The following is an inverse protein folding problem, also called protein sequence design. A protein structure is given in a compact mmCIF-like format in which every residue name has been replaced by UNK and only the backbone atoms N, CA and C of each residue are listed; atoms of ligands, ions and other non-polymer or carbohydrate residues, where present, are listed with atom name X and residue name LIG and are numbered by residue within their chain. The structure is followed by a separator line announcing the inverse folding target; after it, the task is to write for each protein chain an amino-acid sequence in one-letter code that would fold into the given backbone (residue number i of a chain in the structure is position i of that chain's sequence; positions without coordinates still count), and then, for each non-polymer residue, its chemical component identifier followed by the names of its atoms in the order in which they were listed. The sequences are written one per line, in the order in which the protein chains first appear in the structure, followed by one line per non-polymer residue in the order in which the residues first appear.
data_IF_473633650023
#
_entry.id   IF_473633650023
#
_cell.length_a   1.000
_cell.length_b   1.000
_cell.length_c   1.000
_cell.angle_alpha   90.00
_cell.angle_beta   90.00
_cell.angle_gamma   90.00
#
_symmetry.space_group_name_H-M   'P 1'
#
loop_
_entity.id
_entity.type
_entity.pdbx_description
1 polymer ?
#
# COMPACT_ATOMS: atom_id res chain seq x y z
N UNK A 1 19.30 3.24 -12.95
CA UNK A 1 19.49 2.12 -12.68
C UNK A 1 18.21 1.45 -12.35
N UNK A 2 17.93 0.01 -12.31
CA UNK A 2 16.75 -0.84 -12.12
C UNK A 2 16.91 -0.24 -10.78
N UNK A 3 15.46 -0.28 -9.93
CA UNK A 3 15.17 -0.29 -8.49
C UNK A 3 14.91 -2.07 -7.99
N UNK A 4 15.94 -2.27 -6.96
CA UNK A 4 15.82 -3.42 -6.32
C UNK A 4 15.80 -3.55 -4.74
N UNK A 5 15.14 -4.61 -4.83
CA UNK A 5 14.87 -4.73 -2.73
C UNK A 5 15.87 -5.71 -2.52
N UNK A 6 17.23 -5.79 -2.31
CA UNK A 6 18.17 -7.02 -2.31
C UNK A 6 18.36 -7.06 -3.64
N UNK A 7 18.33 -9.15 -3.71
CA UNK A 7 18.19 -9.55 -5.23
C UNK A 7 16.89 -9.65 -5.81
N UNK A 8 16.12 -9.12 -5.68
CA UNK A 8 14.61 -8.81 -5.72
C UNK A 8 14.27 -7.54 -7.30
N UNK A 9 14.34 -7.80 -8.26
CA UNK A 9 14.71 -6.99 -9.50
C UNK A 9 12.94 -6.04 -9.03
N UNK A 10 12.89 -4.70 -9.14
CA UNK A 10 11.68 -4.41 -9.74
C UNK A 10 11.49 -3.97 -11.20
N UNK A 11 9.75 -4.23 -11.89
CA UNK A 11 9.42 -3.60 -12.56
C UNK A 11 9.55 -2.16 -12.92
N UNK A 12 9.23 -0.93 -12.12
CA UNK A 12 9.21 0.13 -11.67
C UNK A 12 9.64 0.50 -10.49
N UNK A 13 9.11 2.19 -10.60
CA UNK A 13 9.27 2.97 -9.39
C UNK A 13 8.38 3.46 -9.02
N UNK A 14 7.00 3.08 -8.96
CA UNK A 14 5.41 3.21 -8.35
C UNK A 14 5.24 2.07 -7.44
N UNK A 15 4.63 2.20 -6.46
CA UNK A 15 4.15 0.96 -5.20
C UNK A 15 2.60 1.29 -4.77
N UNK A 16 2.18 0.29 -4.27
CA UNK A 16 1.20 0.62 -3.76
C UNK A 16 1.34 0.37 -2.34
N UNK A 17 0.76 1.50 -1.40
CA UNK A 17 1.17 1.46 -0.25
C UNK A 17 0.54 0.54 0.52
N UNK A 18 1.15 -0.26 1.30
CA UNK A 18 -0.01 -1.48 2.68
C UNK A 18 -0.41 -0.34 3.69
N UNK A 19 -2.10 -0.37 3.14
CA UNK A 19 -3.30 0.03 4.00
C UNK A 19 -4.16 -0.91 4.84
N UNK A 20 -4.29 -1.20 5.67
CA UNK A 20 -5.15 -2.19 6.91
C UNK A 20 -6.95 -2.15 6.20
N UNK A 21 -7.79 -2.88 5.88
CA UNK A 21 -8.66 -2.98 5.55
C UNK A 21 -9.35 -2.71 4.03
N UNK A 22 -7.74 -1.58 3.04
CA UNK A 22 -7.81 -1.38 1.42
C UNK A 22 -6.94 -2.43 0.68
N UNK A 23 -5.74 -2.56 0.94
CA UNK A 23 -5.17 -2.96 0.11
C UNK A 23 -4.95 -4.43 0.34
N UNK A 24 -6.32 -5.32 0.34
CA UNK A 24 -6.55 -6.96 0.52
C UNK A 24 -6.08 -7.11 -1.09
N UNK A 25 -5.80 -8.75 -1.31
CA UNK A 25 -5.05 -9.74 -2.16
C UNK A 25 -5.56 -8.90 -3.29
N UNK A 26 -7.12 -8.72 -3.63
CA UNK A 26 -8.27 -8.04 -5.19
C UNK A 26 -7.17 -7.54 -5.19
N UNK A 27 -7.05 -6.22 -4.68
CA UNK A 27 -6.88 -4.68 -4.77
C UNK A 27 -5.77 -4.61 -5.17
N UNK A 28 -4.65 -5.57 -4.90
CA UNK A 28 -3.18 -5.27 -4.73
C UNK A 28 -3.01 -6.07 -6.15
N UNK A 29 -3.98 -7.24 -6.61
CA UNK A 29 -3.49 -8.13 -8.03
C UNK A 29 -4.25 -7.25 -8.93
N UNK A 30 -5.46 -5.98 -8.61
CA UNK A 30 -5.96 -4.97 -9.63
C UNK A 30 -4.68 -4.21 -9.98
N UNK A 31 -4.32 -3.47 -8.63
CA UNK A 31 -2.74 -2.69 -8.97
C UNK A 31 -1.82 -3.13 -10.17
N UNK A 32 -1.35 -4.62 -10.11
CA UNK A 32 -0.36 -5.08 -10.64
C UNK A 32 -0.98 -5.41 -11.87
N UNK A 33 -1.75 -5.42 -12.33
CA UNK A 33 -2.44 -5.86 -13.46
C UNK A 33 -1.99 -4.53 -14.39
N UNK A 34 -2.52 -3.30 -13.28
CA UNK A 34 -2.12 -2.16 -14.82
C UNK A 34 -1.02 -1.55 -14.48
N UNK A 35 0.03 -2.29 -13.58
CA UNK A 35 1.46 -2.33 -13.60
C UNK A 35 2.28 -1.41 -12.35
N UNK A 36 1.48 -1.72 -11.72
CA UNK A 36 2.57 -1.36 -10.35
C UNK A 36 3.34 -2.47 -9.86
N UNK A 37 4.45 -1.67 -9.33
CA UNK A 37 5.54 -2.49 -9.24
C UNK A 37 5.80 -3.04 -8.17
N UNK A 38 5.45 -3.15 -7.10
CA UNK A 38 5.25 -3.46 -6.01
C UNK A 38 4.34 -3.06 -5.11
N UNK A 39 3.62 -3.99 -4.15
CA UNK A 39 2.46 -4.40 -3.41
C UNK A 39 2.38 -5.08 -2.36
N UNK A 40 3.19 -4.56 -1.30
CA UNK A 40 2.95 -5.18 0.19
C UNK A 40 1.18 -5.60 0.74
N UNK A 41 1.12 -6.32 0.93
CA UNK A 41 0.48 -6.73 1.84
C UNK A 41 -0.59 -5.85 2.78
N UNK A 42 -1.35 -6.09 3.61
CA UNK A 42 -1.79 -5.23 4.70
C UNK A 42 -1.48 -5.75 6.03
N UNK A 43 -1.22 -4.77 6.49
CA UNK A 43 -0.02 -4.91 7.86
C UNK A 43 -0.87 -6.72 8.60
N UNK A 44 -0.21 -7.62 9.33
CA UNK A 44 -0.36 -8.50 9.69
C UNK A 44 0.71 -7.89 11.29
N UNK A 45 -0.34 -8.60 11.93
CA UNK A 45 0.28 -8.72 13.56
C UNK A 45 1.18 -9.58 13.71
N UNK A 46 2.49 -9.59 14.28
CA UNK A 46 3.42 -11.11 13.98
C UNK A 46 3.26 -12.23 14.93
N UNK A 47 2.76 -11.71 16.00
CA UNK A 47 2.02 -12.84 16.94
C UNK A 47 0.50 -13.57 16.72
N UNK A 48 -0.23 -13.05 16.00
CA UNK A 48 -1.21 -13.24 15.71
C UNK A 48 -1.13 -14.17 14.15
N UNK A 49 -0.07 -13.76 13.80
CA UNK A 49 0.31 -14.72 12.61
C UNK A 49 1.13 -16.10 12.67
N UNK A 50 1.78 -15.90 13.86
CA UNK A 50 2.51 -17.34 14.61
C UNK A 50 1.29 -18.36 15.49
N UNK A 51 0.03 -17.44 16.03
CA UNK A 51 -0.68 -17.88 16.64
C UNK A 51 -1.85 -18.61 15.69
N UNK A 52 -1.63 -18.08 14.11
CA UNK A 52 -2.42 -19.08 12.92
C UNK A 52 -3.93 -18.43 13.03
N UNK A 53 -3.80 -17.15 13.37
CA UNK A 53 -5.23 -16.61 13.39
C UNK A 53 -5.82 -16.10 11.55
N UNK A 54 -6.82 -16.20 11.98
CA UNK A 54 -7.71 -16.73 10.36
C UNK A 54 -7.31 -15.32 9.34
N UNK A 55 -8.02 -14.32 10.25
CA UNK A 55 -7.28 -13.20 9.57
C UNK A 55 -6.36 -12.08 9.22
N UNK A 56 -5.05 -12.73 10.31
CA UNK A 56 -3.93 -12.98 9.71
C UNK A 56 -3.36 -13.45 8.66
N UNK A 57 -3.70 -14.67 8.37
CA UNK A 57 -3.30 -15.52 7.26
C UNK A 57 -3.82 -14.50 5.37
N UNK A 58 -5.31 -13.98 6.15
CA UNK A 58 -6.08 -13.55 4.74
C UNK A 58 -5.39 -12.43 4.58
N UNK A 59 -4.80 -11.84 5.43
CA UNK A 59 -4.16 -10.68 4.97
C UNK A 59 -2.50 -10.96 4.14
N UNK A 60 -2.33 -11.61 4.70
CA UNK A 60 -0.70 -12.40 4.38
C UNK A 60 -0.86 -13.12 2.87
N UNK A 61 -2.02 -13.37 2.60
CA UNK A 61 -2.60 -13.89 0.92
C UNK A 61 -2.08 -13.58 -0.05
N UNK A 62 -1.26 -14.34 -0.35
CA UNK A 62 -0.20 -13.65 -1.83
C UNK A 62 -0.83 -14.48 -3.03
N UNK A 63 -1.83 -15.18 -3.49
CA UNK A 63 -2.02 -15.77 -4.78
C UNK A 63 -2.40 -14.96 -5.57
N UNK A 64 -1.50 -14.78 -6.92
CA UNK A 64 -1.56 -13.66 -7.83
C UNK A 64 -0.79 -12.71 -7.92
N UNK A 65 0.03 -12.30 -6.98
CA UNK A 65 0.52 -11.33 -6.60
C UNK A 65 2.05 -11.50 -6.40
N UNK A 66 2.85 -11.00 -7.65
CA UNK A 66 4.18 -11.27 -7.55
C UNK A 66 4.76 -9.73 -8.24
N UNK A 67 5.63 -9.21 -7.67
CA UNK A 67 6.51 -9.91 -6.06
C UNK A 67 5.37 -9.93 -5.01
N UNK A 68 5.55 -10.91 -4.22
CA UNK A 68 5.07 -10.99 -3.06
C UNK A 68 5.92 -10.53 -1.85
N UNK A 69 5.08 -9.70 -1.33
CA UNK A 69 6.07 -8.91 -0.21
C UNK A 69 4.63 -8.46 1.24
N UNK A 70 4.97 -9.15 2.06
CA UNK A 70 3.88 -9.46 3.27
C UNK A 70 4.36 -8.28 4.37
N UNK A 71 3.75 -7.66 4.94
CA UNK A 71 3.77 -6.61 5.30
C UNK A 71 3.69 -6.97 7.11
N UNK A 72 4.41 -7.05 8.39
CA UNK A 72 4.17 -7.52 9.65
C UNK A 72 5.18 -6.54 10.55
N UNK A 73 4.13 -6.40 11.43
CA UNK A 73 4.12 -5.57 12.88
C UNK A 73 4.04 -6.29 14.05
N UNK A 74 5.01 -5.41 14.99
CA UNK A 74 4.72 -6.34 16.40
C UNK A 74 5.92 -5.30 16.66
N UNK A 75 6.02 -5.36 18.79
CA UNK A 75 6.51 -4.88 19.09
C UNK A 75 7.77 -6.11 19.95
N UNK A 76 7.67 -7.24 19.65
CA UNK A 76 8.64 -8.44 20.26
C UNK A 76 9.45 -9.07 19.17
N UNK A 77 10.83 -8.44 19.33
CA UNK A 77 11.75 -8.98 18.15
C UNK A 77 11.64 -11.04 18.28
N UNK A 78 11.07 -11.89 19.03
CA UNK A 78 10.34 -12.72 19.27
C UNK A 78 9.77 -13.17 18.10
N UNK A 79 8.77 -12.50 18.16
CA UNK A 79 7.38 -12.84 17.36
C UNK A 79 7.67 -12.25 16.23
N UNK A 80 8.20 -11.17 15.78
CA UNK A 80 8.76 -10.63 14.71
C UNK A 80 9.38 -11.82 13.91
N UNK A 81 10.83 -12.49 14.71
CA UNK A 81 11.89 -13.20 13.61
C UNK A 81 10.87 -14.38 13.17
N UNK A 82 9.72 -15.16 14.25
CA UNK A 82 8.98 -15.83 13.91
C UNK A 82 8.07 -15.93 12.37
N UNK A 83 7.40 -14.73 12.73
CA UNK A 83 6.27 -14.41 11.80
C UNK A 83 7.35 -13.98 10.68
N UNK A 84 8.80 -13.82 10.50
CA UNK A 84 9.19 -13.73 9.08
C UNK A 84 9.71 -15.54 8.89
N UNK A 85 9.79 -15.99 9.69
CA UNK A 85 9.52 -17.35 8.93
C UNK A 85 9.12 -17.49 8.70
N UNK A 86 7.23 -17.86 9.07
CA UNK A 86 6.10 -17.96 8.55
C UNK A 86 6.31 -16.98 7.03
N UNK A 87 6.50 -15.98 7.04
CA UNK A 87 5.97 -15.41 5.99
C UNK A 87 7.22 -15.88 5.00
N UNK A 88 8.82 -16.29 4.84
CA UNK A 88 9.45 -16.97 3.77
C UNK A 88 8.96 -18.04 3.95
N UNK A 89 8.72 -19.07 4.66
CA UNK A 89 7.94 -20.57 4.15
C UNK A 89 6.59 -20.72 3.52
N UNK A 90 5.80 -19.42 3.59
CA UNK A 90 4.85 -19.30 2.67
C UNK A 90 5.22 -18.77 1.31
N UNK A 91 6.28 -18.67 0.70
CA UNK A 91 6.72 -18.50 -0.36
C UNK A 91 6.70 -16.77 -0.82
N UNK A 92 6.87 -15.74 0.40
CA UNK A 92 6.78 -14.47 -0.39
C UNK A 92 8.63 -14.49 -0.71
N UNK A 93 8.55 -13.14 -1.25
CA UNK A 93 9.60 -13.14 -1.82
C UNK A 93 10.64 -11.50 -0.90
N UNK A 94 9.83 -10.92 -0.45
CA UNK A 94 10.25 -10.06 0.66
C UNK A 94 9.00 -9.97 2.04
N UNK A 95 9.83 -9.61 2.98
CA UNK A 95 9.07 -8.85 4.11
C UNK A 95 9.06 -7.12 4.20
N UNK A 96 7.92 -6.93 4.91
CA UNK A 96 8.12 -5.38 5.27
C UNK A 96 7.83 -5.19 6.31
N UNK A 97 9.13 -4.70 7.22
CA UNK A 97 8.51 -4.35 8.56
C UNK A 97 7.48 -2.68 8.85
N UNK A 98 6.49 -3.13 9.72
CA UNK A 98 6.00 -1.65 9.80
C UNK A 98 6.48 -0.71 10.99
N UNK A 99 6.53 0.05 10.89
CA UNK A 99 7.06 1.19 11.88
C UNK A 99 6.40 2.41 11.54
N UNK A 100 5.67 3.05 10.36
CA UNK A 100 4.31 3.36 10.37
C UNK A 100 3.23 3.96 11.18
N UNK A 101 2.46 2.51 11.18
CA UNK A 101 0.73 3.05 11.64
C UNK A 101 0.76 3.59 12.83
N UNK A 102 -0.03 4.68 12.43
CA UNK A 102 -0.47 5.95 13.70
C UNK A 102 -1.83 5.44 14.13
N UNK A 103 -2.28 4.00 14.07
CA UNK A 103 -3.45 3.59 14.66
C UNK A 103 -3.70 3.50 15.78
N UNK A 104 -4.37 4.26 16.96
CA UNK A 104 -4.58 3.90 18.48
C UNK A 104 -4.42 2.30 18.84
N UNK A 105 -5.14 1.64 18.71
CA UNK A 105 -4.86 0.03 17.98
C UNK A 105 -3.50 -0.46 18.23
N UNK A 106 -2.94 -0.01 17.14
CA UNK A 106 -1.41 -0.63 17.13
C UNK A 106 -0.59 0.44 18.03
N UNK A 107 -0.42 1.55 18.15
CA UNK A 107 0.12 2.27 18.72
C UNK A 107 0.04 2.11 20.40
N UNK A 108 -1.20 2.08 21.16
CA UNK A 108 -1.48 1.27 21.98
C UNK A 108 -0.66 0.01 22.67
N UNK A 109 -0.61 -0.81 21.82
CA UNK A 109 0.66 -2.24 21.80
C UNK A 109 1.78 -1.73 21.84
N UNK A 110 2.59 -0.73 21.81
CA UNK A 110 4.04 0.12 21.54
C UNK A 110 4.56 -0.55 20.12
N UNK A 111 3.62 -0.83 19.09
CA UNK A 111 3.87 -1.14 17.96
C UNK A 111 3.59 -0.23 16.84
N UNK A 112 4.28 -0.11 15.55
CA UNK A 112 3.78 0.84 14.43
C UNK A 112 4.74 1.83 14.51
N UNK A 113 4.19 3.02 14.57
CA UNK A 113 4.95 3.99 14.43
C UNK A 113 5.71 4.58 16.17
N UNK A 114 5.01 4.20 17.06
CA UNK A 114 5.01 3.83 18.61
C UNK A 114 6.60 3.63 19.02
N UNK A 115 7.49 3.05 17.88
CA UNK A 115 8.84 2.48 18.26
C UNK A 115 9.45 3.43 17.47
N UNK A 116 8.84 4.72 16.70
CA UNK A 116 10.05 6.33 16.39
C UNK A 116 10.16 6.43 17.90
N UNK A 117 9.81 6.16 18.94
CA UNK A 117 10.05 6.40 20.09
C UNK A 117 11.21 5.98 21.39
N UNK A 118 11.11 4.49 20.79
CA UNK A 118 12.61 3.49 20.96
C UNK A 118 12.98 3.33 20.08
N UNK A 119 13.78 3.81 19.74
CA UNK A 119 14.75 2.56 18.46
C UNK A 119 16.32 2.04 18.84
N UNK A 120 16.59 2.03 19.92
CA UNK A 120 16.79 0.68 20.48
C UNK A 120 16.20 -0.29 19.99
N UNK A 121 15.00 -0.29 20.65
CA UNK A 121 13.83 -1.88 20.56
C UNK A 121 13.61 -1.94 18.95
N UNK A 122 13.51 -1.03 18.18
CA UNK A 122 12.89 -0.68 16.86
C UNK A 122 14.35 -1.34 16.35
N UNK A 123 15.47 -1.15 16.45
CA UNK A 123 16.34 -1.45 15.86
C UNK A 123 16.88 -2.93 15.93
N UNK A 124 16.40 -3.75 17.84
CA UNK A 124 16.41 -4.90 18.24
C UNK A 124 15.33 -5.67 17.22
N UNK A 125 14.19 -5.33 16.93
CA UNK A 125 13.29 -5.94 16.06
C UNK A 125 13.66 -6.16 14.80
N UNK A 126 14.85 -4.92 13.75
CA UNK A 126 15.08 -4.85 12.59
C UNK A 126 15.87 -6.19 12.31
N UNK A 127 16.64 -6.23 13.48
CA UNK A 127 17.89 -7.50 13.62
C UNK A 127 17.22 -8.64 13.89
N UNK A 128 16.11 -8.69 14.52
CA UNK A 128 15.92 -10.45 14.94
C UNK A 128 15.27 -10.30 13.37
N UNK A 129 14.20 -9.38 13.37
CA UNK A 129 14.08 -9.94 12.01
C UNK A 129 14.70 -10.04 10.77
N UNK A 130 15.78 -9.65 10.29
CA UNK A 130 16.92 -9.77 8.93
C UNK A 130 17.48 -10.69 9.13
N UNK A 131 18.04 -11.19 10.40
CA UNK A 131 18.24 -12.43 10.92
C UNK A 131 17.87 -13.43 10.89
N UNK A 132 16.30 -13.66 10.63
CA UNK A 132 15.46 -14.34 11.05
C UNK A 132 15.11 -15.24 9.79
N UNK A 133 15.67 -14.82 8.03
CA UNK A 133 14.99 -14.90 7.06
C UNK A 133 16.29 -14.58 5.77
N UNK A 134 16.73 -15.24 4.71
CA UNK A 134 16.93 -15.01 3.66
C UNK A 134 16.75 -14.39 2.56
N UNK A 135 15.57 -14.18 2.52
CA UNK A 135 14.52 -12.74 1.83
C UNK A 135 14.86 -11.82 1.74
N UNK A 136 14.94 -10.67 1.04
CA UNK A 136 15.14 -9.59 1.63
C UNK A 136 14.54 -8.67 2.86
N UNK A 137 14.65 -7.79 3.19
CA UNK A 137 13.76 -7.10 4.75
C UNK A 137 13.81 -5.26 3.85
N UNK A 138 12.58 -5.24 4.00
CA UNK A 138 12.22 -3.62 3.68
C UNK A 138 11.59 -3.17 4.90
N UNK A 139 11.67 -1.72 5.44
CA UNK A 139 11.46 -1.03 6.46
C UNK A 139 10.51 0.12 5.74
N UNK A 140 8.95 0.26 6.35
CA UNK A 140 8.18 1.63 6.24
C UNK A 140 8.07 1.97 7.87
N UNK A 141 8.36 3.40 8.02
CA UNK A 141 8.45 4.46 8.88
C UNK A 141 7.81 5.51 8.57
N UNK A 142 7.65 6.38 9.24
CA UNK A 142 7.40 7.90 9.47
C UNK A 142 8.91 8.62 9.45
N UNK A 143 8.19 9.81 9.52
CA UNK A 143 9.35 11.02 9.96
C UNK A 143 9.81 10.95 11.11
N UNK A 144 9.12 10.54 12.32
CA UNK A 144 9.08 10.72 13.56
C UNK A 144 8.12 10.53 14.68
N UNK A 145 7.67 10.91 16.04
CA UNK A 145 6.58 10.30 16.49
C UNK A 145 5.61 11.60 16.47
N UNK A 146 6.71 12.85 16.34
CA UNK A 146 5.70 14.45 16.62
C UNK A 146 7.00 15.16 15.82
N UNK A 147 6.50 16.69 16.00
CA UNK A 147 7.53 17.39 15.20
C UNK A 147 9.04 17.69 16.38
N UNK A 148 8.86 17.24 17.43
CA UNK A 148 10.36 17.42 18.48
C UNK A 148 10.83 16.22 18.31
N UNK A 149 10.71 15.20 17.76
CA UNK A 149 11.43 13.86 17.63
C UNK A 149 11.70 13.60 15.79
N UNK A 150 11.95 14.52 15.03
CA UNK A 150 12.15 13.76 13.52
C UNK A 150 13.27 12.85 13.62
N UNK A 151 13.34 12.05 14.00
CA UNK A 151 14.59 10.51 14.33
C UNK A 151 14.09 9.63 13.40
N UNK A 152 13.58 10.00 11.96
CA UNK A 152 13.68 8.99 10.81
C UNK A 152 15.17 8.83 9.86
N UNK A 153 16.11 9.93 9.96
CA UNK A 153 17.39 9.40 9.57
C UNK A 153 17.89 8.62 10.49
N UNK A 154 18.04 9.16 11.72
CA UNK A 154 18.91 7.85 13.10
C UNK A 154 18.54 6.54 12.48
N UNK A 155 16.62 6.47 12.17
CA UNK A 155 16.63 4.68 12.17
C UNK A 155 16.98 4.40 10.92
N UNK A 156 16.77 5.10 9.80
CA UNK A 156 17.32 4.73 8.66
C UNK A 156 19.12 4.06 8.51
N UNK A 157 19.80 5.29 9.20
CA UNK A 157 20.98 4.28 9.27
C UNK A 157 21.25 2.80 10.24
N UNK A 158 20.54 2.64 11.19
CA UNK A 158 20.28 1.73 12.03
C UNK A 158 19.68 0.59 11.14
N UNK A 159 18.79 0.97 10.37
CA UNK A 159 18.14 -0.06 9.68
C UNK A 159 19.19 -0.31 8.49
N UNK A 160 19.90 0.37 7.70
CA UNK A 160 21.29 -0.64 6.81
C UNK A 160 21.97 -1.31 7.09
N UNK A 161 22.21 -0.94 8.47
CA UNK A 161 23.46 -1.11 8.95
C UNK A 161 23.23 -2.68 9.38
N UNK A 162 21.85 -3.28 9.83
CA UNK A 162 21.29 -3.99 10.05
C UNK A 162 20.94 -5.13 8.99
N UNK A 163 21.02 -4.36 7.57
CA UNK A 163 20.95 -5.49 6.41
C UNK A 163 19.64 -4.86 6.11
N UNK A 164 18.64 -3.62 6.32
CA UNK A 164 17.33 -3.89 5.49
C UNK A 164 18.04 -3.38 4.17
N UNK A 165 16.70 -3.78 2.98
CA UNK A 165 17.49 -3.59 1.87
C UNK A 165 16.50 -2.04 0.32
N UNK A 166 15.84 -1.90 1.92
CA UNK A 166 14.94 -0.39 1.14
C UNK A 166 13.73 -0.21 2.23
N UNK A 167 14.12 1.36 1.82
CA UNK A 167 12.91 2.41 3.01
C UNK A 167 12.20 2.46 2.31
N UNK A 168 10.26 2.76 2.91
CA UNK A 168 9.55 3.57 2.39
C UNK A 168 9.10 4.54 3.91
N UNK A 169 9.18 6.13 3.43
CA UNK A 169 9.19 6.97 4.48
C UNK A 169 8.13 7.40 3.90
N UNK A 170 6.95 8.10 5.13
CA UNK A 170 5.69 8.42 4.88
C UNK A 170 5.99 10.16 5.48
N UNK A 171 6.08 10.97 4.27
CA UNK A 171 6.31 12.15 5.17
C UNK A 171 5.56 13.13 5.78
N UNK A 172 5.01 12.26 6.75
CA UNK A 172 3.94 12.94 8.09
C UNK A 172 4.62 12.34 9.40
N UNK A 173 4.75 12.88 10.24
CA UNK A 173 5.40 12.84 11.95
C UNK A 173 3.48 11.39 11.92
N UNK A 174 3.85 11.06 13.25
CA UNK A 174 2.90 10.26 13.67
C UNK A 174 1.65 11.03 14.38
N UNK A 175 2.06 12.09 15.54
CA UNK A 175 0.77 12.80 15.48
C UNK A 175 0.14 13.46 14.40
N UNK A 176 0.68 13.48 13.38
CA UNK A 176 -0.32 14.24 12.40
C UNK A 176 -1.08 13.19 12.07
N UNK A 177 -1.09 11.78 11.73
CA UNK A 177 -2.11 10.94 11.50
C UNK A 177 -2.06 11.26 9.70
N UNK A 178 -2.94 11.64 9.27
CA UNK A 178 -3.20 12.08 7.60
C UNK A 178 -3.79 13.89 7.99
N UNK A 179 -3.63 14.48 8.74
CA UNK A 179 -4.16 15.59 8.69
C UNK A 179 -2.59 16.72 8.50
N UNK A 180 -2.80 18.34 7.29
CA UNK A 180 -2.16 18.89 6.98
C UNK A 180 -1.15 17.79 5.63
N UNK A 181 -0.42 18.26 4.96
CA UNK A 181 0.19 17.96 4.37
C UNK A 181 1.29 17.29 4.49
N UNK A 182 1.57 15.97 3.44
CA UNK A 182 3.25 15.06 3.67
C UNK A 182 4.46 16.55 3.53
N UNK A 183 5.52 16.56 4.03
CA UNK A 183 6.39 16.85 3.87
C UNK A 183 7.55 16.20 2.97
N UNK A 184 7.33 16.37 2.05
CA UNK A 184 8.51 15.38 0.75
C UNK A 184 9.73 15.89 0.92
N UNK A 185 10.12 17.16 1.28
CA UNK A 185 11.41 17.74 1.29
C UNK A 185 12.09 17.22 2.49
N UNK A 186 11.57 17.01 3.81
CA UNK A 186 11.90 16.48 4.82
C UNK A 186 12.30 15.15 4.74
N UNK A 187 11.78 14.13 3.63
CA UNK A 187 12.02 12.42 3.27
C UNK A 187 13.51 12.31 3.26
N UNK A 188 14.06 14.06 2.20
CA UNK A 188 15.31 14.35 1.49
C UNK A 188 16.43 13.74 3.32
N UNK A 189 16.55 14.16 4.05
CA UNK A 189 17.19 13.75 5.05
C UNK A 189 17.46 12.28 5.65
N UNK A 190 16.57 12.01 5.23
CA UNK A 190 16.50 9.94 4.82
C UNK A 190 17.62 9.67 4.43
N UNK A 191 17.15 9.95 2.43
CA UNK A 191 17.58 9.87 1.60
C UNK A 191 19.39 10.21 1.60
N UNK A 192 19.82 11.38 2.33
CA UNK A 192 21.06 11.48 1.95
C UNK A 192 22.20 11.32 2.93
N UNK A 193 21.19 10.24 3.82
CA UNK A 193 22.02 9.53 5.14
C UNK A 193 21.90 7.89 4.73
N UNK A 194 21.12 7.19 3.40
CA UNK A 194 21.68 5.78 3.22
C UNK A 194 22.23 5.83 1.71
N UNK A 195 22.42 4.48 1.47
CA UNK A 195 23.04 3.96 0.07
C UNK A 195 21.81 3.69 -0.75
N UNK A 196 21.32 2.41 0.50
CA UNK A 196 19.68 1.90 0.19
C UNK A 196 18.77 2.41 -1.06
N UNK A 197 18.24 1.64 -1.59
CA UNK A 197 16.70 2.62 -2.13
C UNK A 197 15.82 3.07 -1.02
N UNK A 198 15.39 4.93 -1.08
CA UNK A 198 14.30 5.17 -0.20
C UNK A 198 12.88 5.30 -0.95
N UNK A 199 11.80 5.06 -0.44
CA UNK A 199 10.68 5.37 -1.33
C UNK A 199 10.13 6.58 -0.38
N UNK A 200 9.53 7.29 -1.26
CA UNK A 200 8.92 8.80 -0.73
C UNK A 200 7.49 7.83 -0.93
N UNK A 201 6.44 8.42 0.06
CA UNK A 201 4.77 8.35 0.56
C UNK A 201 4.61 9.63 1.29
N UNK A 202 3.07 9.70 0.76
CA UNK A 202 2.35 10.53 1.43
C UNK A 202 1.53 11.52 0.25
N UNK A 203 0.52 12.00 0.27
CA UNK A 203 -0.30 12.57 -0.88
C UNK A 203 -0.19 12.71 -2.40
N UNK A 204 0.39 11.49 -2.60
CA UNK A 204 0.85 11.29 -4.21
C UNK A 204 -0.30 10.89 -4.39
N UNK A 205 -0.81 11.82 -5.62
CA UNK A 205 -2.54 11.46 -6.22
C UNK A 205 -2.67 11.31 -8.07
N UNK A 206 -1.48 12.02 -8.48
CA UNK A 206 -1.35 12.27 -9.75
C UNK A 206 0.36 11.60 -10.14
N UNK A 207 0.60 11.73 -11.55
CA UNK A 207 1.93 11.31 -12.17
C UNK A 207 2.53 12.82 -11.74
N UNK A 208 2.06 14.00 -11.99
CA UNK A 208 2.63 15.38 -11.71
C UNK A 208 3.27 15.37 -9.83
N UNK A 209 2.32 14.82 -9.37
CA UNK A 209 2.98 14.76 -7.72
C UNK A 209 3.98 13.74 -7.49
N UNK A 210 3.75 12.67 -8.17
CA UNK A 210 4.89 11.73 -8.53
C UNK A 210 6.61 12.34 -8.71
N UNK A 211 6.27 13.25 -10.00
CA UNK A 211 7.38 13.51 -10.02
C UNK A 211 8.01 14.70 -9.59
N UNK A 212 7.02 15.67 -8.82
CA UNK A 212 7.24 16.24 -7.63
C UNK A 212 7.82 16.18 -6.20
N UNK A 213 7.17 14.93 -5.94
CA UNK A 213 7.68 14.33 -4.75
C UNK A 213 8.92 13.48 -4.99
N UNK A 214 8.88 12.69 -6.20
CA UNK A 214 10.31 12.40 -6.22
C UNK A 214 11.77 13.37 -6.56
N UNK A 215 11.53 14.24 -6.84
CA UNK A 215 12.50 15.89 -7.29
C UNK A 215 12.79 16.60 -5.88
N UNK A 216 11.36 16.83 -4.70
CA UNK A 216 11.62 17.27 -3.38
C UNK A 216 12.31 16.47 -2.48
N UNK A 217 12.21 14.84 -2.26
CA UNK A 217 12.61 14.06 -1.46
C UNK A 217 13.95 13.44 -1.84
N UNK A 218 14.53 13.50 -3.06
CA UNK A 218 15.60 12.74 -4.18
C UNK A 218 15.09 10.84 -4.02
N UNK A 219 14.47 10.76 -3.39
CA UNK A 219 13.39 9.29 -3.38
C UNK A 219 13.81 8.63 -4.84
N UNK A 220 14.25 7.06 -4.74
CA UNK A 220 14.18 6.37 -5.91
C UNK A 220 13.05 5.97 -6.47
N UNK A 221 11.99 6.03 -5.51
CA UNK A 221 10.77 5.89 -5.71
C UNK A 221 9.60 6.63 -5.03
N UNK A 222 8.47 6.11 -5.76
CA UNK A 222 7.37 6.59 -4.53
C UNK A 222 5.79 5.65 -4.49
N UNK A 223 5.38 5.43 -3.32
CA UNK A 223 4.74 5.00 -2.54
C UNK A 223 2.85 5.57 -2.90
N UNK A 224 1.87 4.62 -3.90
CA UNK A 224 0.84 5.22 -3.26
C UNK A 224 -0.24 5.10 -2.34
N UNK A 225 -0.55 5.79 -1.33
CA UNK A 225 -1.93 5.21 -0.36
C UNK A 225 -3.39 5.79 -1.40
N UNK A 226 -3.98 6.41 -0.54
CA UNK A 226 -4.99 6.67 -0.80
C UNK A 226 -5.89 7.07 -1.78
N UNK A 227 -4.72 8.01 -2.71
CA UNK A 227 -4.99 8.06 -4.56
C UNK A 227 -4.98 6.89 -5.08
N UNK A 228 -4.87 5.79 -4.93
CA UNK A 228 -5.55 4.53 -5.57
C UNK A 228 -6.67 3.99 -5.36
N UNK A 229 -7.42 4.23 -4.19
CA UNK A 229 -8.53 3.69 -3.81
C UNK A 229 -9.33 4.09 -5.04
N UNK A 230 -10.19 3.24 -5.33
CA UNK A 230 -10.86 3.48 -6.56
C UNK A 230 -10.71 3.65 -8.03
N UNK A 231 -9.08 3.41 -8.11
CA UNK A 231 -8.46 3.48 -9.23
C UNK A 231 -7.11 2.84 -9.01
N UNK A 232 -7.10 1.67 -8.78
CA UNK A 232 -6.12 0.76 -8.70
C UNK A 232 -4.78 1.00 -9.98
N UNK A 233 -5.21 1.54 -11.19
CA UNK A 233 -4.74 2.04 -12.05
C UNK A 233 -3.94 3.23 -12.38
N UNK A 234 -4.44 3.99 -11.16
CA UNK A 234 -3.32 5.46 -11.06
C UNK A 234 -1.73 4.66 -10.47
N UNK A 235 -1.47 3.43 -10.02
CA UNK A 235 0.19 3.38 -9.68
C UNK A 235 0.75 3.17 -11.32
N UNK A 236 -0.20 2.20 -11.87
CA UNK A 236 0.66 2.09 -12.81
C UNK A 236 0.72 2.92 -13.90
N UNK A 237 -0.12 4.31 -14.23
CA UNK A 237 0.07 5.38 -14.79
C UNK A 237 1.12 5.97 -14.25
N UNK A 238 1.15 6.31 -12.96
CA UNK A 238 2.36 6.86 -12.09
C UNK A 238 3.71 6.23 -12.61
N UNK A 239 3.97 4.82 -12.43
CA UNK A 239 5.09 4.37 -12.47
C UNK A 239 5.49 4.17 -14.60
N UNK A 240 4.52 4.20 -15.40
CA UNK A 240 4.43 5.01 -16.86
C UNK A 240 5.30 5.75 -16.82
N UNK A 241 4.66 7.19 -16.02
CA UNK A 241 5.59 8.78 -16.12
C UNK A 241 6.60 8.52 -15.89
N UNK A 242 6.83 8.01 -14.16
CA UNK A 242 8.03 8.38 -14.07
C UNK A 242 9.27 7.38 -15.15
N UNK A 243 8.88 7.00 -15.83
CA UNK A 243 9.66 5.81 -16.46
C UNK A 243 9.97 6.40 -18.09
N UNK A 244 8.78 7.37 -18.46
CA UNK A 244 8.91 7.77 -19.76
C UNK A 244 8.66 9.56 -20.15
N UNK A 245 8.41 9.87 -18.73
CA UNK A 245 7.92 11.33 -19.03
C UNK A 245 6.37 11.51 -19.31
N UNK A 246 5.87 10.19 -20.05
CA UNK A 246 4.33 10.81 -20.73
C UNK A 246 3.64 10.17 -20.17
N UNK A 247 2.19 10.87 -20.17
CA UNK A 247 0.92 10.22 -19.90
C UNK A 247 0.97 9.10 -20.24
N UNK A 248 0.92 7.92 -19.75
CA UNK A 248 0.08 6.80 -20.35
C UNK A 248 -1.63 6.73 -20.43
N UNK A 249 -1.95 5.94 -21.35
CA UNK A 249 -3.50 5.97 -21.45
C UNK A 249 -4.25 5.74 -20.54
N UNK A 250 -5.51 6.15 -20.52
CA UNK A 250 -6.23 5.68 -19.43
C UNK A 250 -6.70 4.38 -19.41
N UNK A 251 -6.90 3.04 -18.40
CA UNK A 251 -7.60 1.97 -18.84
C UNK A 251 -9.01 2.17 -19.32
N UNK A 252 -9.54 1.71 -20.71
CA UNK A 252 -11.21 1.38 -20.98
C UNK A 252 -11.82 1.59 -19.51
N UNK A 253 -13.31 1.73 -20.14
CA UNK A 253 -14.23 1.96 -18.91
C UNK A 253 -14.51 0.58 -18.86
N UNK A 254 -14.51 -0.51 -19.92
CA UNK A 254 -14.55 -2.05 -19.66
C UNK A 254 -13.36 -2.67 -18.88
N UNK A 255 -12.12 -2.32 -19.10
CA UNK A 255 -10.74 -2.64 -18.05
C UNK A 255 -11.05 -2.52 -16.75
N UNK A 256 -11.53 -1.45 -16.27
CA UNK A 256 -11.68 -0.54 -15.48
C UNK A 256 -12.87 -1.16 -14.60
N UNK A 257 -14.14 -1.25 -15.23
CA UNK A 257 -15.86 -2.60 -14.74
C UNK A 257 -14.96 -3.80 -14.40
N UNK A 258 -14.21 -4.72 -15.41
CA UNK A 258 -13.64 -6.21 -14.84
C UNK A 258 -12.65 -5.90 -13.85
N UNK A 259 -12.14 -5.26 -13.79
CA UNK A 259 -11.38 -4.95 -12.55
C UNK A 259 -11.80 -4.77 -10.96
N UNK A 260 -12.93 -3.93 -11.14
CA UNK A 260 -13.82 -3.89 -10.35
C UNK A 260 -14.73 -5.03 -9.82
N UNK A 261 -15.31 -5.41 -10.76
CA UNK A 261 -15.89 -6.69 -10.05
C UNK A 261 -15.38 -7.69 -10.11
N UNK A 262 -13.87 -7.91 -10.48
CA UNK A 262 -12.78 -8.93 -9.57
C UNK A 262 -12.52 -8.89 -8.24
N UNK A 263 -11.90 -7.27 -8.28
CA UNK A 263 -11.93 -7.28 -6.80
C UNK A 263 -13.12 -7.42 -5.37
N UNK A 264 -14.59 -7.04 -5.76
CA UNK A 264 -15.28 -7.17 -5.44
C UNK A 264 -15.80 -8.39 -5.31
N UNK A 265 -15.77 -9.53 -6.36
CA UNK A 265 -16.35 -10.61 -6.28
C UNK A 265 -14.79 -11.76 -5.26
N UNK A 266 -13.17 -11.40 -5.42
CA UNK A 266 -12.74 -11.74 -4.52
C UNK A 266 -12.91 -11.51 -2.96
N UNK A 267 -13.24 -10.48 -2.87
CA UNK A 267 -13.45 -9.48 -1.26
C UNK A 267 -15.00 -10.80 -0.66
N UNK A 268 -16.11 -11.33 -1.82
CA UNK A 268 -16.65 -11.65 -0.77
C UNK A 268 -15.98 -13.31 -1.06
N UNK A 269 -15.18 -13.73 -1.93
CA UNK A 269 -14.91 -15.14 -1.66
C UNK A 269 -14.07 -15.16 -0.65
N UNK A 270 -13.11 -14.29 0.14
CA UNK A 270 -12.04 -14.18 1.00
C UNK A 270 -13.21 -14.23 2.29
N UNK A 271 -13.94 -13.19 2.43
CA UNK A 271 -15.09 -12.83 3.78
C UNK A 271 -16.22 -13.64 3.88
N UNK A 272 -16.87 -14.28 2.67
CA UNK A 272 -17.76 -14.89 2.86
C UNK A 272 -19.23 -13.71 2.05
N UNK A 273 -20.32 -13.70 2.31
CA UNK A 273 -21.36 -12.81 1.95
C UNK A 273 -21.20 -11.54 2.69
N UNK A 274 -21.74 -11.47 4.22
CA UNK A 274 -21.50 -10.24 4.72
C UNK A 274 -20.69 -9.60 5.05
N UNK A 275 -19.04 -10.35 5.63
CA UNK A 275 -17.99 -9.30 5.96
C UNK A 275 -17.52 -8.96 4.94
N UNK A 276 -17.82 -9.73 3.77
CA UNK A 276 -16.69 -8.92 1.85
C UNK A 276 -17.87 -7.77 1.17
N UNK A 277 -19.18 -7.74 1.82
CA UNK A 277 -19.99 -6.86 1.35
C UNK A 277 -19.37 -5.16 2.27
N UNK A 278 -19.57 -5.74 3.72
CA UNK A 278 -19.30 -4.66 4.67
C UNK A 278 -17.53 -3.90 4.07
N UNK A 279 -16.64 -5.18 3.80
CA UNK A 279 -15.00 -4.33 3.46
C UNK A 279 -15.15 -4.12 1.94
N UNK A 280 -16.43 -4.16 1.17
CA UNK A 280 -16.50 -3.90 -0.13
C UNK A 280 -17.12 -2.50 -0.16
N UNK A 281 -17.43 -1.71 0.59
CA UNK A 281 -18.43 -0.25 0.62
C UNK A 281 -17.69 0.69 0.44
N UNK A 282 -16.47 0.63 0.62
CA UNK A 282 -15.75 1.70 0.67
C UNK A 282 -14.85 1.72 -0.80
N UNK A 283 -14.56 0.61 -1.45
CA UNK A 283 -14.05 0.40 -2.65
C UNK A 283 -15.13 0.80 -4.01
N UNK A 284 -16.48 0.30 -3.29
CA UNK A 284 -17.42 0.59 -4.23
C UNK A 284 -17.72 1.83 -4.41
N UNK A 285 -17.65 2.31 -3.41
CA UNK A 285 -17.85 4.19 -3.26
C UNK A 285 -16.84 5.21 -4.17
N UNK A 286 -15.78 4.72 -3.90
CA UNK A 286 -14.64 5.14 -4.70
C UNK A 286 -14.58 4.58 -6.20
N UNK A 287 -14.83 3.81 -6.52
CA UNK A 287 -15.26 3.53 -7.76
C UNK A 287 -16.22 3.97 -8.58
N UNK A 288 -17.40 4.03 -8.08
CA UNK A 288 -18.38 4.60 -8.58
C UNK A 288 -17.75 6.37 -8.64
N UNK A 289 -17.37 7.09 -7.42
CA UNK A 289 -17.04 7.85 -7.61
C UNK A 289 -15.99 8.61 -9.21
N UNK A 290 -14.84 7.41 -9.10
CA UNK A 290 -13.75 7.76 -10.30
C UNK A 290 -14.80 7.19 -11.60
N UNK A 291 -15.57 6.69 -11.18
CA UNK A 291 -16.32 6.32 -12.97
C UNK A 291 -16.97 7.65 -13.35
N UNK A 292 -17.78 8.36 -12.29
CA UNK A 292 -18.36 9.37 -12.70
C UNK A 292 -17.29 11.06 -12.96
N UNK A 293 -16.71 10.77 -12.17
CA UNK A 293 -15.56 12.02 -12.62
C UNK A 293 -14.77 11.50 -13.90
N UNK A 294 -14.94 10.80 -14.21
CA UNK A 294 -14.53 9.72 -15.57
C UNK A 294 -15.21 9.91 -16.72
N UNK A 295 -16.66 10.72 -16.25
CA UNK A 295 -17.87 10.48 -17.40
C UNK A 295 -18.95 9.97 -17.71
N UNK A 296 -18.88 8.79 -16.46
CA UNK A 296 -20.17 7.93 -16.39
C UNK A 296 -21.07 8.78 -15.62
N UNK A 297 -22.57 8.95 -16.69
CA UNK A 297 -23.38 9.70 -15.86
C UNK A 297 -24.37 9.00 -15.28
N UNK A 298 -24.41 7.19 -14.91
CA UNK A 298 -25.11 6.71 -14.09
C UNK A 298 -24.55 6.68 -12.79
N UNK A 299 -23.04 6.79 -12.68
CA UNK A 299 -21.87 6.07 -11.43
C UNK A 299 -22.39 7.05 -10.35
N UNK A 300 -22.40 8.33 -9.96
CA UNK A 300 -22.85 9.68 -9.04
C UNK A 300 -24.18 8.88 -8.52
N UNK A 301 -25.67 8.67 -9.24
CA UNK A 301 -26.33 8.31 -9.11
C UNK A 301 -26.76 7.12 -8.34
N UNK A 302 -26.00 5.91 -8.85
CA UNK A 302 -25.74 4.80 -7.87
C UNK A 302 -24.82 4.65 -6.74
N UNK A 303 -23.93 5.40 -6.57
CA UNK A 303 -23.12 5.04 -5.24
C UNK A 303 -24.08 4.73 -4.35
N UNK A 304 -25.02 5.74 -4.25
CA UNK A 304 -25.51 5.34 -2.73
C UNK A 304 -26.55 3.68 -2.66
N UNK A 305 -27.21 3.15 -3.48
CA UNK A 305 -27.76 1.93 -3.92
C UNK A 305 -26.31 0.70 -3.99
N UNK A 306 -25.37 1.27 -3.99
CA UNK A 306 -24.10 0.52 -4.50
C UNK A 306 -23.58 -0.11 -3.09
N UNK A 307 -23.69 1.25 -2.16
CA UNK A 307 -22.36 0.98 -0.94
C UNK A 307 -23.79 0.19 0.47
N UNK A 308 -24.95 0.65 0.35
CA UNK A 308 -25.85 0.25 0.69
C UNK A 308 -26.43 -1.09 0.89
N UNK A 309 -26.78 -2.19 -0.67
CA UNK A 309 -27.04 -3.06 -1.02
C UNK A 309 -26.46 -4.12 0.10
N UNK A 310 -27.56 -4.99 0.35
CA UNK A 310 -27.16 -6.18 0.76
C UNK A 310 -27.15 -7.19 -0.11
N UNK A 311 -27.28 -7.79 -1.41
CA UNK A 311 -27.81 -8.28 -2.24
C UNK A 311 -26.51 -8.44 -3.33
N UNK A 312 -25.16 -9.28 -3.33
CA UNK A 312 -24.29 -9.17 -3.89
C UNK A 312 -24.82 -9.15 -5.40
N UNK A 313 -25.86 -10.07 -5.87
CA UNK A 313 -25.53 -10.02 -7.30
C UNK A 313 -26.03 -8.59 -7.94
N UNK A 314 -27.10 -7.71 -6.70
CA UNK A 314 -27.56 -6.42 -7.56
C UNK A 314 -26.37 -5.39 -7.30
N UNK A 315 -25.21 -5.69 -6.04
CA UNK A 315 -24.29 -4.89 -6.13
C UNK A 315 -23.21 -4.94 -7.67
N UNK A 316 -23.26 -6.05 -8.29
CA UNK A 316 -22.45 -6.38 -9.68
C UNK A 316 -23.03 -5.69 -10.48
N UNK A 317 -24.75 -5.97 -10.80
CA UNK A 317 -25.21 -5.36 -11.69
C UNK A 317 -24.91 -3.84 -11.85
N UNK A 318 -25.25 -2.88 -10.19
CA UNK A 318 -25.05 -1.73 -9.81
C UNK A 318 -23.88 -1.28 -10.23
N UNK A 319 -22.21 -2.19 -10.30
CA UNK A 319 -21.12 -2.26 -10.23
C UNK A 319 -21.13 -1.59 -11.61
N UNK A 320 -21.36 -3.03 -12.70
CA UNK A 320 -21.49 -2.76 -13.96
C UNK A 320 -21.99 -1.83 -14.78
N UNK A 321 -23.05 -1.29 -14.22
CA UNK A 321 -23.52 -0.02 -14.41
C UNK A 321 -22.65 0.98 -14.68
N UNK A 322 -22.18 1.31 -13.09
CA UNK A 322 -21.25 2.40 -12.83
C UNK A 322 -20.22 2.78 -13.73
N UNK A 323 -19.91 1.34 -14.80
CA UNK A 323 -18.80 1.97 -15.56
C UNK A 323 -19.28 1.55 -17.20
N UNK A 324 -21.07 1.74 -17.16
CA UNK A 324 -21.15 1.91 -18.80
C UNK A 324 -21.02 3.23 -19.19
N UNK A 325 -20.23 3.42 -20.62
CA UNK A 325 -20.05 4.57 -20.80
C UNK A 325 -20.89 5.12 -21.90
N UNK A 326 -22.07 6.09 -21.94
CA UNK A 326 -23.04 6.10 -22.68
C UNK A 326 -22.35 7.56 -23.53
N UNK A 327 -21.70 6.99 -24.96
CA UNK A 327 -21.24 8.40 -25.69
C UNK A 327 -21.86 9.40 -25.73
N UNK A 328 -21.78 10.19 -25.65
CA UNK A 328 -22.57 11.85 -25.77
C UNK A 328 -22.66 11.79 -27.39
N UNK A 329 -24.15 11.19 -27.81
CA UNK A 329 -23.68 11.54 -29.54
C UNK A 329 -23.90 13.39 -29.33
N UNK A 330 -23.15 14.22 -30.01
CA UNK A 330 -22.79 15.25 -30.51
C UNK A 330 -24.53 15.27 -31.35
N UNK A 331 -25.21 16.02 -30.98
CA UNK A 331 -26.24 16.24 -31.75
C UNK A 331 -25.58 16.92 -33.09
N UNK A 332 -25.40 16.69 -34.13
CA UNK A 332 -25.28 17.23 -35.66
C UNK A 332 -25.65 18.23 -35.92
#
# INVERSE_FOLDING_TARGET
MPLAIGPLQLSGRAFLAPMSGVTDVGMRRAALQFGASLVPSEMVASDDLVRGEAESRIRAEGEGVRPHVVQIAGRDPYWMSEAARLVEASGAQAVDINMGCPAKRVTGGLAGSALMRDLELATEIIRATVAAVRIPVSLKMRLGWDRSSLNAPDLARRAETEGVALLAIHGRTRDQFYKGEADWHAIRSVKDVVAIPVVANGDCASPEDAATMVSASGADAVMIGRGAIGRPWLVGQIAHFLATGKLGPLPSFDQRRRAALTHYRTLLSLFGREKGLRHARKHLAAYAEWAARDGSPSAAALRTRLVNSENPAEVERLLSRAFEYEPVLEAA
#
